data_IF_321763615131
#
_entry.id   IF_321763615131
#
_cell.length_a   1.000
_cell.length_b   1.000
_cell.length_c   1.000
_cell.angle_alpha   90.00
_cell.angle_beta   90.00
_cell.angle_gamma   90.00
#
_symmetry.space_group_name_H-M   'P 1'
#
loop_
_entity.id
_entity.type
_entity.pdbx_description
1 polymer ?
#
# COMPACT_ATOMS: atom_id res chain seq x y z
N UNK A 1 23.19 9.61 -20.43
CA UNK A 1 23.17 9.40 -18.81
C UNK A 1 22.91 8.09 -18.80
N UNK A 2 24.38 7.54 -17.95
CA UNK A 2 23.81 6.32 -18.09
C UNK A 2 22.76 5.92 -16.94
N UNK A 3 22.10 5.35 -17.28
CA UNK A 3 20.54 4.70 -16.41
C UNK A 3 20.99 4.53 -15.04
N UNK A 4 21.07 4.78 -14.24
CA UNK A 4 21.43 4.28 -12.91
C UNK A 4 20.58 3.27 -12.40
N UNK A 5 20.20 2.32 -12.29
CA UNK A 5 19.24 1.67 -12.14
C UNK A 5 19.03 1.45 -10.51
N UNK A 6 18.06 1.43 -9.73
CA UNK A 6 18.14 1.79 -8.43
C UNK A 6 16.50 1.04 -7.61
N UNK A 7 16.85 -0.01 -7.49
CA UNK A 7 16.26 -0.72 -6.23
C UNK A 7 15.76 -1.27 -5.15
N UNK A 8 14.98 -0.48 -4.57
CA UNK A 8 14.61 -0.82 -2.75
C UNK A 8 13.61 -1.90 -2.15
N UNK A 9 14.74 -3.20 -2.56
CA UNK A 9 13.52 -4.24 -1.65
C UNK A 9 13.47 -4.41 -0.26
N UNK A 10 12.20 -4.59 0.19
CA UNK A 10 11.52 -4.70 1.43
C UNK A 10 11.21 -6.26 1.72
N UNK A 11 11.61 -7.01 2.92
CA UNK A 11 11.24 -8.21 2.87
C UNK A 11 11.04 -8.28 4.50
N UNK A 12 10.05 -8.77 4.63
CA UNK A 12 9.55 -8.91 6.04
C UNK A 12 8.84 -10.39 6.84
N UNK A 13 9.03 -10.19 7.48
CA UNK A 13 8.33 -11.63 8.51
C UNK A 13 7.37 -11.27 9.50
N UNK A 14 6.36 -11.57 9.64
CA UNK A 14 5.33 -10.92 10.63
C UNK A 14 4.48 -12.42 11.14
N UNK A 15 4.52 -12.53 12.26
CA UNK A 15 3.21 -13.47 12.74
C UNK A 15 2.05 -12.88 13.23
N UNK A 16 1.00 -13.21 12.80
CA UNK A 16 -0.64 -12.85 12.81
C UNK A 16 -1.09 -13.78 13.46
N UNK A 17 -1.95 -13.19 14.88
CA UNK A 17 -2.79 -14.62 15.82
C UNK A 17 -3.78 -14.71 14.81
N UNK A 18 -4.87 -15.59 15.88
CA UNK A 18 -5.60 -15.82 14.90
C UNK A 18 -6.69 -14.94 14.86
N UNK A 19 -7.10 -14.60 13.34
CA UNK A 19 -8.14 -13.56 12.73
C UNK A 19 -7.96 -13.56 11.36
N UNK A 20 -8.91 -12.57 11.03
CA UNK A 20 -9.50 -12.57 9.62
C UNK A 20 -9.35 -10.96 9.02
N UNK A 21 -7.64 -10.79 9.07
CA UNK A 21 -7.24 -9.34 8.57
C UNK A 21 -7.70 -9.28 7.18
N UNK A 22 -8.25 -10.20 5.90
CA UNK A 22 -8.74 -9.75 4.89
C UNK A 22 -9.45 -11.23 4.32
N UNK A 23 -10.59 -10.87 4.03
CA UNK A 23 -11.34 -12.05 3.36
C UNK A 23 -11.76 -11.64 2.47
N UNK A 24 -12.22 -12.62 1.30
CA UNK A 24 -13.22 -12.93 0.23
C UNK A 24 -14.83 -12.79 0.59
N UNK A 25 -15.49 -12.95 -0.86
CA UNK A 25 -16.72 -12.46 -0.50
C UNK A 25 -17.86 -13.50 0.08
N UNK A 26 -17.28 -14.41 0.65
CA UNK A 26 -18.23 -15.64 1.46
C UNK A 26 -17.54 -15.05 2.87
N UNK A 27 -16.56 -14.07 3.10
CA UNK A 27 -16.32 -14.06 4.40
C UNK A 27 -15.17 -15.05 5.06
N UNK A 28 -14.77 -15.36 4.46
CA UNK A 28 -13.32 -16.30 4.70
C UNK A 28 -12.48 -15.88 4.37
N UNK A 29 -11.27 -16.25 5.34
CA UNK A 29 -9.64 -15.67 5.01
C UNK A 29 -9.25 -16.00 3.57
N UNK A 30 -8.94 -15.14 2.76
CA UNK A 30 -8.24 -15.45 1.44
C UNK A 30 -6.65 -16.41 2.04
N UNK A 31 -6.81 -17.51 1.19
CA UNK A 31 -5.73 -18.72 0.98
C UNK A 31 -5.20 -18.37 -0.38
N UNK A 32 -3.87 -18.96 -0.55
CA UNK A 32 -3.50 -19.45 -2.10
C UNK A 32 -2.71 -20.55 -2.25
N UNK A 33 -2.78 -21.83 -3.23
CA UNK A 33 -1.85 -22.72 -3.36
C UNK A 33 -0.15 -22.37 -3.28
N UNK A 34 0.89 -22.51 -2.49
CA UNK A 34 1.77 -22.23 -3.38
C UNK A 34 2.97 -23.51 -2.50
N UNK A 35 3.70 -23.90 -3.19
CA UNK A 35 4.67 -25.30 -2.91
C UNK A 35 3.54 -26.89 -2.06
N UNK A 36 2.79 -26.59 -2.97
CA UNK A 36 1.63 -28.03 -2.62
C UNK A 36 0.99 -27.86 -1.70
N UNK A 37 0.73 -26.82 -0.61
CA UNK A 37 -0.24 -26.56 0.47
C UNK A 37 -0.71 -25.30 0.19
N UNK A 38 -2.18 -25.37 0.85
CA UNK A 38 -2.96 -24.41 1.34
C UNK A 38 -2.30 -23.23 2.33
N UNK A 39 -1.80 -21.95 1.71
CA UNK A 39 -0.98 -20.58 2.57
C UNK A 39 -2.45 -19.68 2.84
N UNK A 40 -1.84 -18.85 4.35
CA UNK A 40 -2.85 -17.86 4.79
C UNK A 40 -2.76 -16.97 3.13
N UNK A 41 -3.66 -16.09 2.75
CA UNK A 41 -3.21 -15.24 1.77
C UNK A 41 -3.69 -13.69 2.33
N UNK A 42 -2.49 -12.57 2.43
CA UNK A 42 -3.65 -11.38 2.63
C UNK A 42 -2.74 -10.34 0.96
N UNK A 43 -3.68 -9.91 0.54
CA UNK A 43 -3.98 -9.08 -0.61
C UNK A 43 -3.01 -7.97 -0.78
N UNK A 44 -2.57 -7.66 -1.95
CA UNK A 44 -1.22 -6.71 -1.90
C UNK A 44 -2.58 -5.46 -1.94
N UNK A 45 -3.32 -5.08 -2.66
CA UNK A 45 -4.24 -4.40 -2.24
C UNK A 45 -4.78 -4.05 -0.73
N UNK A 46 -4.87 -5.01 0.02
CA UNK A 46 -5.15 -4.98 1.51
C UNK A 46 -3.94 -4.09 2.19
N UNK A 47 -3.10 -4.34 1.46
CA UNK A 47 -1.46 -3.65 2.00
C UNK A 47 -1.61 -2.62 1.81
N UNK A 48 -1.64 -2.12 0.48
CA UNK A 48 -1.49 -0.99 -0.52
C UNK A 48 -2.17 0.00 0.19
N UNK A 49 -3.60 -0.20 0.61
CA UNK A 49 -4.73 0.63 1.50
C UNK A 49 -4.06 1.14 2.76
N UNK A 50 -3.77 0.01 3.79
CA UNK A 50 -3.21 0.60 4.91
C UNK A 50 -1.59 1.25 5.03
N UNK A 51 -0.81 1.33 3.95
CA UNK A 51 0.43 1.91 3.90
C UNK A 51 -0.32 3.55 3.16
N UNK A 52 -1.26 3.53 2.41
CA UNK A 52 -1.85 5.36 2.06
C UNK A 52 -2.60 5.46 3.43
N UNK A 53 -2.99 4.85 3.94
CA UNK A 53 -3.61 5.57 5.28
C UNK A 53 -2.81 5.81 6.31
N UNK A 54 -1.87 5.02 6.51
CA UNK A 54 -0.54 5.61 7.04
C UNK A 54 0.26 6.86 6.11
N UNK A 55 0.33 7.07 5.40
CA UNK A 55 1.00 8.38 4.62
C UNK A 55 0.31 8.92 5.16
N UNK A 56 -1.18 9.41 4.86
CA UNK A 56 -2.22 10.21 5.54
C UNK A 56 -2.37 10.84 6.64
N UNK A 57 -1.85 9.91 7.81
CA UNK A 57 -1.51 10.32 8.77
C UNK A 57 -0.44 10.61 9.36
N UNK A 58 0.47 10.06 8.98
CA UNK A 58 2.26 9.92 10.02
C UNK A 58 2.90 10.82 8.83
N UNK A 59 2.63 11.04 7.14
CA UNK A 59 3.14 11.90 5.99
C UNK A 59 3.99 13.64 6.54
N UNK A 60 5.00 13.65 6.72
CA UNK A 60 5.86 14.88 6.81
C UNK A 60 4.92 15.93 5.96
N UNK A 61 4.74 15.25 4.60
CA UNK A 61 3.40 16.37 3.57
C UNK A 61 2.38 15.47 3.46
N UNK A 62 1.54 16.10 3.37
CA UNK A 62 0.10 15.36 3.62
C UNK A 62 -0.27 15.34 1.89
N UNK A 63 0.21 14.70 1.00
CA UNK A 63 0.29 15.02 -0.26
C UNK A 63 0.06 13.39 -0.87
N UNK A 64 -0.93 12.92 -0.12
CA UNK A 64 -1.34 11.74 0.17
C UNK A 64 -2.68 11.70 -1.36
N UNK A 65 -2.69 11.23 -2.47
CA UNK A 65 -3.98 11.67 -3.64
C UNK A 65 -5.44 10.85 -2.72
N UNK A 66 -6.51 11.85 -2.99
CA UNK A 66 -7.91 11.36 -2.89
C UNK A 66 -8.01 10.27 -4.02
N UNK A 67 -8.49 9.15 -3.81
CA UNK A 67 -9.38 8.24 -4.77
C UNK A 67 -11.02 8.28 -4.61
N UNK A 68 -11.42 8.75 -5.76
CA UNK A 68 -13.54 9.07 -5.11
C UNK A 68 -13.95 9.14 -6.66
N UNK A 69 -15.21 8.84 -6.90
CA UNK A 69 -16.42 9.28 -7.53
C UNK A 69 -16.74 10.35 -7.54
N UNK A 70 -16.44 11.42 -6.46
CA UNK A 70 -16.80 12.63 -6.03
C UNK A 70 -15.26 14.00 -6.26
N UNK A 71 -15.10 13.02 -7.08
CA UNK A 71 -13.95 14.65 -7.56
C UNK A 71 -13.94 15.87 -7.95
N UNK A 72 -15.34 15.51 -8.03
CA UNK A 72 -15.95 16.65 -8.72
C UNK A 72 -16.30 17.88 -7.69
N UNK A 73 -17.02 17.48 -6.54
CA UNK A 73 -17.44 18.27 -5.52
C UNK A 73 -15.61 18.71 -4.61
N UNK A 74 -14.54 17.73 -4.56
CA UNK A 74 -13.70 18.09 -4.16
C UNK A 74 -13.06 19.31 -4.90
N UNK A 75 -13.06 19.67 -6.03
CA UNK A 75 -12.53 20.48 -6.98
C UNK A 75 -13.38 21.61 -6.86
N UNK A 76 -14.66 21.51 -6.55
CA UNK A 76 -15.46 22.54 -6.21
C UNK A 76 -15.63 23.33 -4.89
N UNK A 77 -15.22 21.91 -3.78
CA UNK A 77 -14.87 23.10 -2.30
C UNK A 77 -13.40 23.77 -2.76
N UNK A 78 -13.05 23.23 -3.71
CA UNK A 78 -11.60 23.89 -4.01
C UNK A 78 -11.94 25.10 -4.88
N UNK A 79 -12.52 25.63 -5.58
CA UNK A 79 -12.84 26.58 -6.66
C UNK A 79 -13.51 27.83 -5.38
N UNK A 80 -14.38 27.31 -4.38
CA UNK A 80 -15.52 28.24 -3.42
C UNK A 80 -14.16 28.62 -2.40
N UNK A 81 -13.05 28.10 -2.04
CA UNK A 81 -12.01 28.49 -0.85
C UNK A 81 -11.40 29.38 -1.66
N UNK A 82 -10.91 29.42 -2.90
CA UNK A 82 -10.43 30.36 -3.96
C UNK A 82 -11.26 31.67 -4.05
N UNK A 83 -12.49 31.62 -4.93
CA UNK A 83 -13.67 32.41 -5.20
C UNK A 83 -14.75 31.70 -4.42
N UNK A 84 -14.71 32.69 -3.08
CA UNK A 84 -16.11 33.16 -2.69
C UNK A 84 -17.45 33.50 -3.15
N UNK A 85 -17.50 34.38 -4.07
CA UNK A 85 -18.30 34.23 -5.23
C UNK A 85 -19.32 33.57 -6.10
N UNK A 86 -18.85 32.28 -5.84
CA UNK A 86 -18.96 31.18 -6.74
C UNK A 86 -20.16 30.49 -6.04
N UNK A 87 -21.16 30.52 -6.13
CA UNK A 87 -21.87 29.19 -5.71
C UNK A 87 -21.95 27.55 -5.97
N UNK A 88 -22.10 27.12 -4.78
CA UNK A 88 -21.82 25.98 -4.87
C UNK A 88 -22.31 24.99 -6.54
N UNK A 89 -23.36 25.55 -6.62
CA UNK A 89 -24.05 24.98 -8.30
C UNK A 89 -22.71 25.29 -9.01
N UNK A 90 -22.38 26.46 -9.36
CA UNK A 90 -22.04 26.99 -10.39
C UNK A 90 -20.16 26.29 -10.25
N UNK A 91 -19.76 26.45 -9.13
CA UNK A 91 -18.62 25.68 -8.50
C UNK A 91 -18.84 23.99 -9.33
N UNK A 92 -19.39 23.44 -8.81
CA UNK A 92 -19.88 22.23 -9.36
C UNK A 92 -20.15 21.98 -11.01
N UNK A 93 -20.49 23.07 -11.29
CA UNK A 93 -20.43 22.80 -13.04
C UNK A 93 -19.13 23.52 -13.42
N UNK A 94 -18.49 24.71 -12.88
CA UNK A 94 -17.25 24.68 -13.29
C UNK A 94 -16.28 23.89 -13.41
N UNK A 95 -16.51 22.79 -12.12
CA UNK A 95 -15.28 21.52 -12.12
C UNK A 95 -15.85 20.55 -12.70
N UNK A 96 -16.95 20.12 -13.26
CA UNK A 96 -17.31 19.19 -13.99
C UNK A 96 -16.81 19.60 -15.50
N UNK A 97 -17.30 20.56 -15.82
CA UNK A 97 -16.57 21.01 -17.36
C UNK A 97 -14.74 21.03 -17.37
N UNK A 98 -14.73 21.44 -16.54
CA UNK A 98 -13.46 21.52 -16.41
C UNK A 98 -12.38 20.26 -16.53
N UNK A 99 -12.95 19.17 -16.05
CA UNK A 99 -12.93 17.79 -15.76
C UNK A 99 -13.20 16.73 -17.11
N UNK A 100 -14.49 17.12 -17.74
CA UNK A 100 -14.72 16.66 -19.04
C UNK A 100 -13.76 17.28 -20.23
N UNK A 101 -13.57 18.37 -19.93
CA UNK A 101 -12.36 19.00 -20.98
C UNK A 101 -11.19 18.34 -21.02
N UNK A 102 -10.69 17.93 -19.29
CA UNK A 102 -9.60 17.13 -19.31
C UNK A 102 -9.56 15.55 -19.34
N UNK A 103 -10.28 15.01 -20.18
CA UNK A 103 -10.87 14.00 -20.82
C UNK A 103 -11.25 13.17 -19.34
N UNK A 104 -11.83 13.10 -18.36
CA UNK A 104 -12.38 12.48 -17.22
C UNK A 104 -13.83 13.23 -16.64
N UNK A 105 -14.34 11.64 -17.73
CA UNK A 105 -16.04 11.60 -17.94
C UNK A 105 -16.84 12.14 -16.73
N UNK A 106 -17.75 12.80 -16.74
CA UNK A 106 -19.01 13.29 -15.78
C UNK A 106 -20.23 12.33 -15.96
N UNK A 107 -20.78 12.01 -14.85
CA UNK A 107 -22.50 11.40 -15.50
C UNK A 107 -23.04 11.92 -13.86
N UNK A 108 -23.92 12.89 -13.59
CA UNK A 108 -24.75 12.95 -12.64
C UNK A 108 -24.11 14.03 -11.08
N UNK A 109 -23.53 14.53 -11.73
CA UNK A 109 -22.43 15.50 -10.82
C UNK A 109 -21.07 14.31 -10.41
N UNK A 110 -21.19 13.12 -10.85
CA UNK A 110 -19.99 12.29 -10.36
C UNK A 110 -19.40 11.83 -11.94
N UNK A 111 -18.23 11.50 -11.42
CA UNK A 111 -17.21 10.63 -12.33
C UNK A 111 -17.57 9.13 -12.06
N UNK A 112 -17.51 8.90 -13.94
CA UNK A 112 -18.25 7.26 -14.20
C UNK A 112 -17.22 6.13 -14.07
N UNK A 113 -16.08 6.56 -13.22
CA UNK A 113 -14.59 5.95 -12.62
C UNK A 113 -14.05 6.33 -11.35
N UNK A 114 -13.61 5.30 -10.93
CA UNK A 114 -12.48 5.81 -9.82
C UNK A 114 -11.51 7.16 -10.30
N UNK A 115 -11.28 8.28 -9.77
CA UNK A 115 -10.07 9.00 -10.33
C UNK A 115 -9.29 9.36 -9.05
N UNK A 116 -8.19 9.08 -8.99
CA UNK A 116 -7.24 9.39 -8.54
C UNK A 116 -6.27 10.73 -8.63
N UNK A 117 -6.50 11.21 -7.40
CA UNK A 117 -6.09 13.23 -7.52
C UNK A 117 -5.19 13.56 -6.79
N UNK A 118 -4.12 14.37 -7.29
CA UNK A 118 -3.04 14.62 -5.51
C UNK A 118 -3.87 16.24 -5.01
N UNK A 119 -3.97 16.82 -3.77
CA UNK A 119 -4.34 17.61 -3.51
C UNK A 119 -4.26 18.73 -4.67
N UNK A 120 -2.74 19.13 -4.73
CA UNK A 120 -2.04 20.23 -5.42
C UNK A 120 -2.50 20.07 -7.01
N UNK A 121 -2.93 18.80 -7.30
CA UNK A 121 -3.32 18.76 -9.04
C UNK A 121 -5.06 19.56 -9.03
N UNK A 122 -5.78 19.08 -7.78
CA UNK A 122 -7.26 19.73 -7.45
C UNK A 122 -7.28 20.81 -7.54
N UNK A 123 -6.25 21.69 -7.03
CA UNK A 123 -6.08 22.70 -6.70
C UNK A 123 -5.67 23.53 -7.57
N UNK A 124 -5.00 23.20 -8.80
CA UNK A 124 -4.26 24.05 -9.77
C UNK A 124 -5.47 23.28 -10.74
N UNK A 125 -5.89 22.68 -11.02
CA UNK A 125 -7.34 22.32 -11.66
C UNK A 125 -8.47 23.51 -11.06
N UNK A 126 -8.94 23.53 -10.14
CA UNK A 126 -9.61 25.05 -9.58
C UNK A 126 -9.08 26.13 -9.81
N UNK A 127 -8.18 26.50 -10.06
CA UNK A 127 -7.13 27.87 -10.33
C UNK A 127 -7.44 27.98 -12.14
N UNK A 128 -7.39 26.93 -12.38
CA UNK A 128 -7.99 26.11 -14.19
C UNK A 128 -9.08 27.13 -14.91
N UNK A 129 -10.05 26.49 -13.81
CA UNK A 129 -11.75 26.16 -13.83
C UNK A 129 -11.95 27.91 -13.61
N UNK A 130 -11.74 28.33 -12.51
CA UNK A 130 -11.26 29.92 -12.44
C UNK A 130 -11.34 30.43 -13.50
N UNK A 131 -10.02 30.65 -14.05
CA UNK A 131 -9.62 31.42 -15.23
C UNK A 131 -9.97 31.17 -16.84
N UNK A 132 -10.82 29.53 -16.53
CA UNK A 132 -11.74 29.60 -17.63
C UNK A 132 -10.76 29.08 -18.76
N UNK A 133 -9.76 28.60 -18.22
CA UNK A 133 -8.68 27.47 -18.91
C UNK A 133 -9.67 25.98 -20.00
N UNK A 134 -9.57 26.07 -20.87
CA UNK A 134 -10.51 25.08 -21.53
C UNK A 134 -9.41 24.01 -22.46
N UNK A 135 -8.10 24.27 -22.71
CA UNK A 135 -6.88 23.66 -23.53
C UNK A 135 -6.72 22.68 -23.05
N UNK A 136 -6.86 21.22 -23.53
CA UNK A 136 -6.52 19.48 -22.74
C UNK A 136 -5.39 19.32 -22.42
N UNK A 137 -4.20 20.07 -23.30
CA UNK A 137 -2.94 19.99 -22.86
C UNK A 137 -2.26 20.68 -22.12
N UNK A 138 -3.00 21.42 -21.42
CA UNK A 138 -2.69 22.27 -20.22
C UNK A 138 -3.08 21.53 -19.20
N UNK A 139 -4.24 21.22 -18.88
CA UNK A 139 -5.30 20.83 -17.99
C UNK A 139 -4.64 18.79 -17.93
N UNK A 140 -4.05 18.70 -19.23
CA UNK A 140 -3.37 17.41 -18.73
C UNK A 140 -1.98 17.47 -18.36
N UNK A 141 -1.35 18.49 -18.37
CA UNK A 141 -0.14 19.05 -17.76
C UNK A 141 -0.27 18.98 -16.19
N UNK A 142 -1.68 19.42 -15.86
CA UNK A 142 -1.91 19.86 -14.31
C UNK A 142 -1.98 18.61 -13.62
N UNK A 143 -2.87 17.81 -14.30
CA UNK A 143 -2.98 15.93 -13.77
C UNK A 143 -1.78 15.50 -14.13
N UNK A 144 -0.77 15.78 -14.73
CA UNK A 144 0.59 14.34 -15.23
C UNK A 144 1.59 15.55 -14.11
N UNK A 145 1.99 16.68 -13.77
CA UNK A 145 3.11 17.45 -12.96
C UNK A 145 2.42 17.26 -11.35
N UNK A 146 3.62 17.06 -10.82
CA UNK A 146 4.05 16.15 -8.72
C UNK A 146 2.45 15.91 -8.68
N UNK A 147 2.59 14.70 -9.16
CA UNK A 147 1.81 13.47 -8.74
C UNK A 147 1.93 13.31 -6.95
N UNK A 148 0.95 13.01 -6.77
CA UNK A 148 0.92 12.42 -4.96
C UNK A 148 1.75 11.75 -5.03
N UNK A 149 2.47 11.11 -3.73
CA UNK A 149 3.14 10.08 -3.26
C UNK A 149 2.43 8.67 -4.02
N UNK A 150 1.80 8.48 -3.16
CA UNK A 150 0.75 6.84 -3.30
C UNK A 150 0.58 7.11 -4.91
N UNK A 151 0.25 8.24 -5.34
CA UNK A 151 0.11 8.14 -7.44
C UNK A 151 1.35 7.72 -7.65
N UNK A 152 2.22 8.70 -7.12
CA UNK A 152 4.10 8.35 -8.07
C UNK A 152 4.29 6.88 -7.76
N UNK A 153 3.87 6.47 -6.40
CA UNK A 153 4.28 4.44 -6.18
C UNK A 153 3.21 3.73 -6.57
N UNK A 154 1.64 3.66 -6.93
CA UNK A 154 1.28 2.67 -6.93
C UNK A 154 0.69 3.09 -8.50
N UNK A 155 0.47 4.08 -8.93
CA UNK A 155 0.17 4.53 -10.65
C UNK A 155 -1.28 5.32 -10.57
N UNK A 156 -1.39 5.32 -11.42
CA UNK A 156 -2.74 5.45 -11.83
C UNK A 156 -3.47 5.33 -13.10
N UNK A 157 -4.73 4.62 -13.49
CA UNK A 157 -5.37 3.89 -14.66
C UNK A 157 -6.55 4.74 -14.30
N UNK A 158 -6.25 5.32 -16.32
CA UNK A 158 -7.45 6.08 -16.27
C UNK A 158 -8.30 5.88 -17.85
N UNK A 159 -9.58 4.89 -17.63
CA UNK A 159 -9.69 4.11 -19.01
C UNK A 159 -10.72 5.13 -19.85
N UNK A 160 -11.03 6.25 -19.73
CA UNK A 160 -11.55 7.08 -20.53
C UNK A 160 -10.13 8.18 -21.82
N UNK A 161 -9.64 8.17 -20.62
CA UNK A 161 -8.10 8.62 -21.58
C UNK A 161 -6.76 8.24 -20.83
N UNK A 162 -6.48 7.26 -21.47
CA UNK A 162 -5.23 6.25 -21.04
C UNK A 162 -4.01 7.67 -21.24
N UNK A 163 -3.99 8.70 -21.42
CA UNK A 163 -2.89 9.23 -21.73
C UNK A 163 -2.76 9.94 -20.10
N UNK A 164 -3.66 10.31 -19.09
CA UNK A 164 -3.63 10.17 -17.89
C UNK A 164 -2.45 9.36 -17.59
N UNK A 165 -2.65 8.62 -17.76
CA UNK A 165 -2.10 7.03 -17.05
C UNK A 165 -1.02 7.10 -16.33
N UNK A 166 -0.43 7.25 -15.09
CA UNK A 166 0.98 7.12 -14.44
C UNK A 166 1.73 5.77 -14.25
N UNK A 167 2.28 4.99 -14.04
CA UNK A 167 3.08 3.77 -14.16
C UNK A 167 3.67 4.21 -12.75
N UNK A 168 3.20 3.12 -12.29
CA UNK A 168 4.19 2.42 -10.30
C UNK A 168 5.31 2.35 -10.93
N UNK A 169 5.62 3.05 -9.45
CA UNK A 169 7.48 2.60 -9.20
C UNK A 169 7.20 1.67 -8.69
N UNK A 170 6.44 1.34 -7.73
CA UNK A 170 6.26 0.24 -6.33
C UNK A 170 5.40 -0.81 -6.94
N UNK A 171 6.50 -1.96 -6.78
CA UNK A 171 5.52 -3.45 -7.00
C UNK A 171 5.01 -3.80 -5.15
N UNK A 172 4.26 -4.62 -5.22
CA UNK A 172 3.65 -4.72 -3.69
C UNK A 172 3.05 -6.43 -3.78
N UNK A 173 4.04 -7.01 -3.10
CA UNK A 173 3.45 -8.71 -3.10
C UNK A 173 2.10 -8.85 -2.66
N UNK A 174 1.36 -10.19 -3.19
CA UNK A 174 0.12 -10.51 -2.16
C UNK A 174 1.59 -11.35 -0.98
N UNK A 175 0.90 -10.76 0.40
CA UNK A 175 1.64 -11.85 1.53
C UNK A 175 1.16 -12.81 1.84
N UNK A 176 1.70 -13.90 1.71
CA UNK A 176 1.88 -15.86 1.96
C UNK A 176 2.18 -16.17 3.02
N UNK A 177 1.64 -17.13 4.04
CA UNK A 177 2.33 -17.72 4.76
C UNK A 177 3.50 -18.59 4.49
N UNK A 178 4.51 -18.32 5.62
CA UNK A 178 5.47 -19.38 5.01
C UNK A 178 5.84 -20.90 5.78
N UNK A 179 4.15 -21.19 5.99
CA UNK A 179 3.75 -22.71 6.81
C UNK A 179 2.53 -22.73 6.05
N UNK A 180 2.30 -24.00 5.89
CA UNK A 180 0.60 -24.36 5.53
C UNK A 180 -0.18 -24.13 6.84
N UNK A 181 -1.51 -23.55 6.65
CA UNK A 181 -2.83 -22.93 7.28
C UNK A 181 -3.83 -23.83 6.83
N UNK A 182 -4.42 -24.53 8.60
CA UNK A 182 -5.69 -24.87 8.35
C UNK A 182 -7.05 -23.30 8.73
N UNK A 183 -7.82 -23.70 7.81
CA UNK A 183 -8.96 -22.94 8.60
C UNK A 183 -10.05 -23.01 9.62
N UNK A 184 -9.97 -22.21 10.65
CA UNK A 184 -10.53 -22.52 11.71
C UNK A 184 -12.13 -21.68 11.51
N UNK A 185 -12.98 -22.39 12.81
CA UNK A 185 -14.56 -21.46 12.78
C UNK A 185 -14.56 -21.62 13.68
N UNK A 186 -15.50 -20.20 13.98
CA UNK A 186 -15.63 -19.53 15.89
C UNK A 186 -16.83 -19.83 15.28
N UNK A 187 -18.03 -20.29 16.51
CA UNK A 187 -19.20 -20.34 16.42
C UNK A 187 -19.38 -19.23 17.62
N UNK A 188 -20.59 -18.44 17.09
CA UNK A 188 -20.88 -17.08 18.10
C UNK A 188 -22.53 -16.76 18.01
N UNK A 189 -22.89 -16.74 19.07
CA UNK A 189 -24.54 -16.39 19.70
C UNK A 189 -24.35 -14.50 19.62
N UNK A 190 -25.59 -14.31 19.25
CA UNK A 190 -25.81 -13.01 19.84
C UNK A 190 -27.19 -13.06 20.87
N UNK A 191 -27.17 -12.94 21.69
CA UNK A 191 -28.05 -13.05 22.94
C UNK A 191 -29.12 -11.50 23.15
N UNK A 192 -30.43 -12.02 23.04
CA UNK A 192 -31.20 -11.03 23.39
C UNK A 192 -31.39 -10.66 24.83
N UNK A 193 -31.11 -9.69 25.69
CA UNK A 193 -31.09 -9.26 26.75
C UNK A 193 -32.43 -8.94 27.16
N UNK A 194 -33.72 -8.59 26.49
CA UNK A 194 -34.66 -8.73 26.84
C UNK A 194 -35.52 -9.87 26.36
N UNK A 195 -35.21 -11.29 25.77
CA UNK A 195 -36.10 -12.59 25.57
C UNK A 195 -37.07 -12.59 26.57
N UNK A 196 -37.91 -13.28 26.66
CA UNK A 196 -38.99 -14.17 27.35
C UNK A 196 -38.40 -15.35 28.05
N UNK A 197 -38.21 -15.67 29.16
CA UNK A 197 -37.76 -16.46 30.21
C UNK A 197 -38.26 -18.15 29.01
N UNK A 198 -38.80 -18.27 28.59
CA UNK A 198 -38.86 -19.63 27.81
C UNK A 198 -38.55 -19.95 26.30
N UNK A 199 -38.03 -18.22 26.12
CA UNK A 199 -36.61 -18.79 25.18
C UNK A 199 -35.36 -18.54 25.38
N UNK A 200 -34.42 -19.57 24.63
CA UNK A 200 -32.81 -19.61 25.45
C UNK A 200 -32.04 -18.59 24.84
N UNK A 201 -32.15 -17.31 24.67
CA UNK A 201 -31.66 -16.42 24.44
C UNK A 201 -31.04 -16.28 23.47
N UNK A 202 -30.88 -16.53 22.62
CA UNK A 202 -30.10 -16.99 21.36
C UNK A 202 -30.60 -16.42 20.09
N UNK A 203 -30.73 -14.32 20.02
CA UNK A 203 -31.18 -13.90 18.84
C UNK A 203 -30.52 -14.06 17.37
N UNK A 204 -29.74 -14.64 17.66
CA UNK A 204 -28.54 -14.64 16.36
C UNK A 204 -27.75 -16.37 16.62
N UNK A 205 -27.13 -16.76 15.37
CA UNK A 205 -26.35 -17.77 15.15
C UNK A 205 -25.44 -17.57 14.20
N UNK A 206 -24.29 -17.43 14.46
CA UNK A 206 -23.27 -17.22 13.23
C UNK A 206 -22.20 -17.93 13.58
N UNK A 207 -21.48 -18.30 12.27
CA UNK A 207 -20.19 -18.69 11.96
C UNK A 207 -19.28 -17.88 11.49
N UNK A 208 -17.74 -17.73 12.18
CA UNK A 208 -16.44 -16.88 11.45
C UNK A 208 -15.38 -17.58 11.11
N UNK A 209 -14.95 -17.59 9.64
CA UNK A 209 -13.53 -17.73 9.75
C UNK A 209 -12.30 -17.45 10.04
N UNK A 210 -11.07 -18.32 10.67
CA UNK A 210 -10.27 -17.15 10.90
C UNK A 210 -9.34 -18.37 10.27
N UNK A 211 -7.92 -17.67 10.76
CA UNK A 211 -6.55 -18.82 11.07
C UNK A 211 -5.44 -17.60 11.78
N UNK A 212 -4.81 -18.14 11.92
CA UNK A 212 -3.30 -17.41 12.14
C UNK A 212 -2.39 -18.29 11.72
N UNK A 213 -1.21 -17.40 11.16
CA UNK A 213 0.10 -17.77 10.30
C UNK A 213 0.97 -16.55 10.54
N UNK A 214 2.24 -17.39 10.07
CA UNK A 214 3.52 -16.30 9.79
C UNK A 214 3.84 -15.98 8.27
N UNK A 215 3.13 -14.47 8.00
CA UNK A 215 3.36 -14.34 6.94
C UNK A 215 4.82 -13.85 6.24
N UNK A 216 5.01 -13.91 5.17
CA UNK A 216 6.24 -13.21 4.04
C UNK A 216 5.43 -12.56 3.61
N UNK A 217 5.87 -10.90 3.66
CA UNK A 217 5.30 -10.01 3.05
C UNK A 217 6.51 -9.31 2.09
N UNK A 218 6.79 -9.30 0.73
CA UNK A 218 7.39 -8.38 -0.09
C UNK A 218 6.67 -7.17 -1.08
N UNK A 219 7.77 -6.27 -0.58
CA UNK A 219 7.36 -4.90 -1.54
C UNK A 219 9.15 -4.55 -2.44
N UNK A 220 8.85 -4.02 -3.44
CA UNK A 220 9.84 -3.33 -4.18
C UNK A 220 9.79 -1.70 -4.52
N UNK A 221 10.45 -0.66 -4.69
CA UNK A 221 10.41 0.27 -5.16
C UNK A 221 11.77 0.45 -6.03
N UNK A 222 10.89 0.68 -7.52
CA UNK A 222 11.82 1.35 -8.68
C UNK A 222 12.47 3.04 -8.61
N UNK A 223 13.45 2.90 -7.74
CA UNK A 223 13.74 4.36 -6.59
C UNK A 223 14.33 5.38 -8.00
N UNK A 224 14.97 5.09 -8.89
CA UNK A 224 15.44 5.43 -10.25
C UNK A 224 13.73 6.01 -11.14
N UNK A 225 12.91 5.22 -11.30
CA UNK A 225 11.83 5.86 -11.62
C UNK A 225 11.31 7.23 -11.20
N UNK A 226 10.84 6.72 -9.44
CA UNK A 226 10.28 7.53 -8.62
C UNK A 226 10.80 8.70 -8.54
N UNK A 227 12.72 8.89 -8.66
CA UNK A 227 13.43 10.31 -9.08
C UNK A 227 12.77 11.25 -10.14
N UNK A 228 11.92 9.94 -10.77
CA UNK A 228 11.86 10.90 -12.34
C UNK A 228 10.33 11.44 -12.04
N UNK A 229 9.94 10.76 -11.29
CA UNK A 229 7.96 11.36 -11.25
C UNK A 229 7.58 12.13 -10.34
N UNK A 230 8.96 12.41 -9.05
CA UNK A 230 9.15 13.48 -8.22
C UNK A 230 10.17 14.28 -9.05
N UNK A 231 9.64 14.68 -10.28
CA UNK A 231 10.63 15.92 -10.63
C UNK A 231 12.16 16.44 -10.79
N UNK A 232 12.24 14.92 -10.64
CA UNK A 232 13.89 14.69 -10.07
C UNK A 232 14.15 15.43 -8.36
N UNK A 233 13.32 15.48 -7.57
CA UNK A 233 13.72 15.64 -6.23
C UNK A 233 13.92 14.96 -5.49
N UNK A 234 15.46 14.41 -5.52
CA UNK A 234 16.26 13.31 -4.10
C UNK A 234 15.61 13.91 -3.01
N UNK A 235 15.54 14.88 -2.66
CA UNK A 235 15.02 14.91 -0.80
C UNK A 235 13.86 14.39 -0.91
N UNK A 236 12.67 14.99 -1.46
CA UNK A 236 11.47 14.09 -1.84
C UNK A 236 11.03 12.73 -2.00
N UNK A 237 12.30 12.07 -3.13
CA UNK A 237 12.21 10.92 -3.16
C UNK A 237 12.58 10.08 -2.22
N UNK A 238 14.10 10.80 -1.33
CA UNK A 238 14.50 9.67 0.22
C UNK A 238 13.54 9.90 1.13
N UNK A 239 12.68 10.92 1.24
CA UNK A 239 11.42 11.03 2.68
C UNK A 239 10.44 9.92 2.19
N UNK A 240 10.30 9.96 0.80
CA UNK A 240 8.96 9.02 0.20
C UNK A 240 9.51 7.42 0.43
N UNK A 241 10.42 7.38 0.02
CA UNK A 241 11.27 6.03 0.32
C UNK A 241 11.40 4.84 1.59
N UNK A 242 11.37 6.39 2.92
CA UNK A 242 12.08 6.19 3.99
C UNK A 242 10.45 6.07 4.81
N UNK A 243 9.54 6.44 4.51
CA UNK A 243 8.33 6.88 4.78
C UNK A 243 7.64 5.08 4.27
N UNK A 244 7.37 4.93 2.89
CA UNK A 244 7.47 3.65 2.58
C UNK A 244 7.96 2.57 2.85
N UNK A 245 9.09 2.56 3.18
CA UNK A 245 9.79 1.62 4.70
C UNK A 245 8.94 1.45 5.77
N UNK A 246 8.55 2.48 6.46
CA UNK A 246 8.11 3.02 7.63
C UNK A 246 6.67 2.46 7.46
N UNK A 247 5.65 2.37 6.89
CA UNK A 247 4.47 2.58 6.43
C UNK A 247 4.45 1.12 5.97
N UNK A 248 4.88 0.22 5.34
CA UNK A 248 5.01 -1.38 5.15
C UNK A 248 5.59 -2.16 6.00
N UNK A 249 6.16 -1.39 7.38
CA UNK A 249 6.55 -2.35 8.19
C UNK A 249 5.40 -2.09 9.20
N UNK A 250 4.82 -0.57 10.09
CA UNK A 250 3.97 -0.42 11.10
C UNK A 250 2.69 -0.36 10.81
N UNK A 251 1.93 -0.13 9.31
CA UNK A 251 0.59 0.03 9.17
C UNK A 251 0.50 -1.30 8.94
N UNK A 252 -1.10 -1.91 9.40
CA UNK A 252 -1.64 -3.41 9.21
C UNK A 252 -3.28 -3.04 8.60
N UNK A 253 -3.53 -4.36 7.55
CA UNK A 253 -4.86 -4.52 7.34
C UNK A 253 -5.85 -4.39 8.42
N UNK A 254 -6.80 -3.65 8.31
CA UNK A 254 -7.76 -3.40 9.54
C UNK A 254 -9.17 -4.45 9.72
N UNK A 255 -9.19 -5.52 8.13
CA UNK A 255 -10.00 -6.43 8.65
C UNK A 255 -10.67 -7.48 10.20
N UNK A 256 -11.76 -7.21 9.87
CA UNK A 256 -12.30 -7.59 11.30
C UNK A 256 -11.13 -7.43 12.66
N UNK A 257 -10.42 -6.05 12.61
CA UNK A 257 -9.68 -5.97 13.80
C UNK A 257 -9.80 -6.08 15.10
N UNK A 258 -11.00 -4.75 15.32
CA UNK A 258 -11.88 -4.95 16.42
C UNK A 258 -12.45 -6.41 17.04
N UNK A 259 -12.91 -7.49 16.44
CA UNK A 259 -13.22 -8.62 16.97
C UNK A 259 -11.81 -9.47 17.28
N UNK A 260 -10.97 -9.61 16.31
CA UNK A 260 -9.98 -10.52 16.67
C UNK A 260 -8.59 -9.48 17.62
N UNK A 261 -8.48 -8.38 17.59
CA UNK A 261 -7.15 -7.58 18.20
C UNK A 261 -5.78 -8.31 17.89
N UNK A 262 -5.77 -8.20 16.09
CA UNK A 262 -4.69 -8.35 15.68
C UNK A 262 -3.71 -7.77 15.37
N UNK A 263 -3.30 -6.78 16.09
CA UNK A 263 -2.48 -5.53 15.34
C UNK A 263 -1.06 -6.69 15.75
N UNK A 264 -0.29 -6.43 15.41
CA UNK A 264 0.90 -6.95 15.57
C UNK A 264 2.45 -6.06 14.47
N UNK A 265 3.59 -6.29 14.84
CA UNK A 265 4.52 -5.74 14.55
C UNK A 265 5.08 -7.06 14.08
N UNK A 266 6.52 -6.87 12.24
CA UNK A 266 7.34 -7.77 12.33
C UNK A 266 8.01 -8.37 13.42
N UNK A 267 8.49 -9.65 12.80
CA UNK A 267 9.37 -9.60 13.65
C UNK A 267 10.99 -10.09 13.19
N UNK A 268 10.95 -10.04 11.89
CA UNK A 268 12.20 -9.68 10.85
C UNK A 268 11.57 -8.43 9.49
N UNK A 269 12.56 -7.43 9.78
CA UNK A 269 12.51 -6.73 8.38
C UNK A 269 14.13 -6.75 7.59
N UNK A 270 13.76 -7.00 6.86
CA UNK A 270 15.42 -6.94 6.10
C UNK A 270 15.35 -5.92 4.84
N UNK A 271 15.84 -4.83 4.16
CA UNK A 271 15.81 -3.67 2.92
C UNK A 271 17.41 -3.87 2.84
N UNK A 272 16.86 -3.56 1.51
CA UNK A 272 18.22 -3.77 0.43
C UNK A 272 18.30 -2.87 -0.34
N UNK A 273 19.01 -2.17 -0.87
CA UNK A 273 19.14 -1.24 -2.31
C UNK A 273 20.19 -2.47 -2.99
N UNK A 274 19.85 -1.96 -4.34
CA UNK A 274 20.18 -3.07 -5.50
C UNK A 274 20.49 -1.97 -6.52
N UNK A 275 21.78 -2.21 -7.35
CA UNK A 275 21.34 -1.23 -8.65
C UNK A 275 21.20 -2.21 -9.95
N UNK A 276 20.71 -3.26 -9.90
CA UNK A 276 21.18 -4.69 -10.87
C UNK A 276 18.91 -4.68 -11.32
N UNK A 277 18.72 -5.39 -10.00
CA UNK A 277 17.37 -5.81 -10.39
C UNK A 277 16.28 -6.03 -8.88
N UNK A 278 15.21 -6.15 -8.54
CA UNK A 278 14.76 -6.47 -7.70
C UNK A 278 14.39 -7.75 -7.65
N UNK A 279 14.54 -8.44 -6.56
CA UNK A 279 14.41 -10.22 -6.28
C UNK A 279 14.07 -9.95 -5.06
N UNK A 280 12.48 -11.28 -5.42
CA UNK A 280 11.70 -11.64 -4.66
C UNK A 280 12.30 -12.89 -3.50
N UNK A 281 12.34 -12.96 -2.46
CA UNK A 281 12.80 -14.14 -2.10
C UNK A 281 11.55 -15.43 -1.29
N UNK A 282 10.39 -15.44 -1.93
CA UNK A 282 9.25 -16.35 -2.13
C UNK A 282 9.43 -17.59 -2.25
N UNK A 283 10.71 -18.39 -3.10
CA UNK A 283 10.99 -19.09 -3.12
C UNK A 283 11.71 -20.09 -2.00
N UNK A 284 12.34 -18.97 -1.27
CA UNK A 284 12.63 -19.56 0.25
C UNK A 284 11.62 -20.33 0.96
N UNK A 285 10.21 -19.88 0.53
CA UNK A 285 9.40 -20.57 1.25
C UNK A 285 8.27 -21.41 0.66
N UNK A 286 8.79 -22.06 -0.71
CA UNK A 286 8.08 -22.87 -1.87
C UNK A 286 7.96 -24.38 -0.81
N UNK A 287 9.06 -24.57 -0.09
CA UNK A 287 8.94 -25.68 0.53
C UNK A 287 8.44 -25.28 1.84
N UNK A 288 7.35 -25.66 2.50
CA UNK A 288 6.30 -25.19 3.49
C UNK A 288 7.34 -25.34 4.98
N UNK A 289 7.09 -23.99 5.51
CA UNK A 289 8.05 -24.11 6.78
C UNK A 289 7.54 -25.10 8.03
N UNK A 290 8.49 -26.20 8.31
CA UNK A 290 8.08 -27.13 9.23
C UNK A 290 8.40 -27.00 10.71
N UNK A 291 8.16 -27.54 11.80
CA UNK A 291 8.25 -26.89 13.27
C UNK A 291 7.71 -27.95 14.30
N UNK A 292 8.23 -28.17 15.65
CA UNK A 292 7.53 -28.71 16.72
C UNK A 292 7.40 -27.82 17.63
N UNK A 293 6.93 -26.11 17.28
CA UNK A 293 7.32 -25.38 18.18
C UNK A 293 6.53 -24.14 17.35
N UNK A 294 6.85 -23.06 17.39
CA UNK A 294 6.46 -21.84 16.46
C UNK A 294 7.59 -21.76 15.03
N UNK A 295 6.58 -20.75 14.62
CA UNK A 295 7.10 -20.63 13.08
C UNK A 295 8.35 -19.58 12.65
N UNK A 296 7.76 -18.51 13.67
CA UNK A 296 9.39 -17.64 12.96
C UNK A 296 10.26 -17.60 13.03
N UNK A 297 10.86 -18.77 13.92
CA UNK A 297 12.44 -18.64 14.12
C UNK A 297 12.70 -19.70 12.47
N UNK A 298 12.21 -20.61 12.60
CA UNK A 298 12.46 -21.47 11.25
C UNK A 298 12.59 -20.31 9.97
N UNK A 299 11.24 -19.14 9.81
CA UNK A 299 10.83 -18.32 8.85
C UNK A 299 12.25 -17.45 8.28
N UNK A 300 12.41 -17.13 9.59
CA UNK A 300 13.80 -16.20 9.52
C UNK A 300 14.99 -16.45 8.95
N UNK A 301 15.06 -17.80 9.42
CA UNK A 301 16.52 -18.66 9.11
C UNK A 301 16.35 -18.95 7.57
N UNK A 302 14.91 -18.94 7.01
CA UNK A 302 14.85 -19.47 5.92
C UNK A 302 14.94 -18.47 4.68
N UNK A 303 14.32 -17.10 5.27
CA UNK A 303 14.86 -16.06 5.01
C UNK A 303 16.05 -15.27 4.55
N UNK A 304 16.84 -16.07 5.71
CA UNK A 304 18.25 -15.74 5.47
C UNK A 304 18.93 -16.32 4.70
N UNK A 305 18.76 -17.99 5.00
CA UNK A 305 19.33 -18.55 3.44
C UNK A 305 19.01 -17.97 2.03
N UNK A 306 17.67 -17.98 2.05
CA UNK A 306 17.24 -17.36 0.59
C UNK A 306 18.08 -16.49 0.27
N UNK A 307 17.87 -15.44 1.14
CA UNK A 307 19.14 -14.09 0.74
C UNK A 307 20.28 -14.52 0.39
N UNK A 308 21.16 -15.53 1.02
CA UNK A 308 22.77 -15.42 0.34
C UNK A 308 22.28 -16.51 -0.65
N UNK A 309 21.27 -17.33 -0.89
CA UNK A 309 21.34 -18.35 -2.36
C UNK A 309 20.78 -17.26 -3.43
N UNK A 310 20.14 -16.45 -3.39
CA UNK A 310 19.63 -15.43 -4.26
C UNK A 310 21.20 -14.69 -4.47
N UNK A 311 21.93 -14.08 -3.55
CA UNK A 311 23.52 -13.75 -3.95
C UNK A 311 23.97 -14.29 -5.17
N UNK A 312 24.12 -15.73 -5.40
CA UNK A 312 24.77 -16.38 -6.40
C UNK A 312 24.13 -16.22 -7.79
N UNK A 313 22.91 -15.51 -8.26
CA UNK A 313 22.58 -15.51 -9.15
C UNK A 313 22.56 -13.61 -9.88
N UNK A 314 22.83 -12.79 -8.41
CA UNK A 314 22.68 -11.56 -9.10
C UNK A 314 23.53 -10.86 -8.40
N UNK A 315 23.82 -9.34 -8.81
CA UNK A 315 24.80 -8.62 -7.75
C UNK A 315 24.92 -8.46 -6.52
N UNK A 316 25.99 -7.94 -5.91
CA UNK A 316 25.53 -8.06 -4.13
C UNK A 316 25.02 -6.35 -3.70
N UNK A 317 24.10 -6.62 -3.02
CA UNK A 317 23.40 -5.27 -2.54
C UNK A 317 24.53 -4.47 -2.47
N UNK A 318 24.21 -3.05 -3.11
CA UNK A 318 24.68 -1.44 -2.60
C UNK A 318 24.88 -1.49 -0.69
N UNK A 319 23.46 -1.79 -0.36
CA UNK A 319 23.48 -1.73 1.33
C UNK A 319 22.36 -2.96 1.75
N UNK A 320 22.67 -3.86 2.83
CA UNK A 320 21.73 -4.49 3.25
C UNK A 320 21.35 -4.50 4.68
N UNK A 321 20.11 -3.84 5.24
CA UNK A 321 19.66 -3.46 6.65
C UNK A 321 19.07 -4.52 6.89
N UNK A 322 18.76 -4.96 7.79
CA UNK A 322 17.71 -5.85 8.53
C UNK A 322 17.23 -5.53 10.59
N UNK A 323 16.65 -5.73 10.70
CA UNK A 323 16.47 -5.88 12.29
C UNK A 323 15.46 -7.73 12.24
N UNK A 324 15.88 -7.95 13.55
CA UNK A 324 15.69 -9.73 13.54
C UNK A 324 16.77 -11.04 13.30
N UNK A 325 17.10 -10.30 11.97
CA UNK A 325 18.34 -10.89 11.28
C UNK A 325 19.89 -11.25 12.22
N UNK A 326 20.43 -12.00 11.86
CA UNK A 326 22.02 -11.85 12.54
C UNK A 326 22.92 -11.49 11.79
N UNK A 327 22.79 -10.98 10.50
CA UNK A 327 23.56 -10.04 9.61
C UNK A 327 22.90 -8.44 9.32
N UNK A 328 23.90 -7.56 9.00
CA UNK A 328 23.84 -6.45 8.87
C UNK A 328 22.60 -5.90 10.01
N UNK A 329 21.94 -6.36 11.21
CA UNK A 329 21.12 -6.30 11.93
C UNK A 329 21.00 -4.52 13.06
N UNK A 330 20.04 -3.94 13.19
CA UNK A 330 20.39 -2.43 13.75
C UNK A 330 19.68 -2.70 14.57
N UNK A 331 20.04 -1.70 15.55
CA UNK A 331 19.58 -1.64 17.24
C UNK A 331 18.30 -1.91 17.71
N UNK A 332 17.62 -0.95 16.47
CA UNK A 332 16.06 -0.52 16.65
C UNK A 332 15.17 -0.62 15.10
N UNK A 333 14.13 0.14 14.60
CA UNK A 333 13.72 0.42 13.72
C UNK A 333 13.92 2.04 13.28
N UNK A 334 14.25 3.18 14.24
CA UNK A 334 14.89 4.02 14.13
C UNK A 334 16.26 4.49 13.63
N UNK A 335 17.08 3.46 13.53
CA UNK A 335 18.20 3.44 13.70
C UNK A 335 18.29 2.50 12.16
N UNK A 336 17.56 1.99 11.75
CA UNK A 336 17.24 1.14 10.38
C UNK A 336 16.64 2.47 9.52
N UNK A 337 16.16 2.85 9.68
CA UNK A 337 15.42 4.59 8.79
C UNK A 337 16.38 5.67 8.90
N UNK A 338 17.40 5.11 9.88
CA UNK A 338 18.61 6.57 9.74
C UNK A 338 19.57 6.24 8.49
N UNK A 339 20.05 5.29 8.95
CA UNK A 339 21.39 4.53 8.39
C UNK A 339 20.19 4.31 6.88
N UNK A 340 19.31 4.36 6.50
CA UNK A 340 18.35 4.05 5.39
C UNK A 340 19.17 5.15 4.62
N UNK A 341 18.28 6.52 5.15
CA UNK A 341 18.48 7.92 4.80
C UNK A 341 19.57 8.00 4.09
N UNK A 342 20.64 7.98 5.06
CA UNK A 342 22.31 7.98 4.38
C UNK A 342 22.40 7.00 3.27
N UNK A 343 21.97 5.89 3.43
CA UNK A 343 22.46 4.96 2.30
C UNK A 343 21.45 5.94 1.11
N UNK A 344 20.56 6.45 0.89
CA UNK A 344 19.49 6.49 0.19
C UNK A 344 20.03 8.24 -0.52
N UNK A 345 20.66 8.98 0.29
CA UNK A 345 21.26 10.17 -0.25
C UNK A 345 23.08 10.26 -0.60
N UNK A 346 23.49 9.25 -0.31
CA UNK A 346 24.95 9.01 -1.22
C UNK A 346 24.71 8.03 -2.61
N UNK A 347 23.40 7.43 -3.14
CA UNK A 347 22.52 6.51 -3.78
C UNK A 347 21.63 7.86 -4.77
N UNK A 348 20.99 8.37 -4.78
CA UNK A 348 19.72 9.07 -5.31
C UNK A 348 20.43 10.12 -6.34
#
# INVERSE_FOLDING_TARGET
MTNHNLFLDIHVIQAVPPSNINRDDTGSPKTAQYGGVTRARVSSQSWKKAIRDYFNTNGLYANVGIRSLDIIRYIADKIQEKDSSKTEDDAIKLASDTLDKAGVKSKDNRLKALFFIGSDQAEKLAEAAIDGIADKKELHAILKNNPAIDIALFGRMVADDPSLNEDASAQVAHAISTHAVQTEFDFFTATDDLAREDNAGAGMLGTIEYNSSTLYRYANVAAHELVKRLEDNKEATKNALMLFVESFVKSMPTGKVNTFANQTLPSAVVVTLRSDRPVNIVTAFEMPVKTNGGYIENSVKQLEKGLKDAQTFVATPLSTLSIGLKENNQSDFNALLEQLGKVLEENL
#
